data_IF_516607606896
#
_entry.id   IF_516607606896
#
_cell.length_a   1.000
_cell.length_b   1.000
_cell.length_c   1.000
_cell.angle_alpha   90.00
_cell.angle_beta   90.00
_cell.angle_gamma   90.00
#
_symmetry.space_group_name_H-M   'P 1'
#
loop_
_entity.id
_entity.type
_entity.pdbx_description
1 polymer ?
#
# COMPACT_ATOMS: atom_id res chain seq x y z
N UNK A 1 -2.81 7.32 26.57
CA UNK A 1 -1.30 7.56 26.36
C UNK A 1 -1.84 8.68 25.34
N UNK A 2 -0.52 9.38 25.11
CA UNK A 2 -0.60 10.70 23.98
C UNK A 2 -0.72 10.08 22.76
N UNK A 3 -1.75 10.18 21.51
CA UNK A 3 -1.94 9.50 20.56
C UNK A 3 -1.56 10.43 19.76
N UNK A 4 -0.51 10.38 18.77
CA UNK A 4 0.32 11.08 17.38
C UNK A 4 -0.45 10.75 16.21
N UNK A 5 -0.29 11.77 15.30
CA UNK A 5 -0.64 11.34 13.66
C UNK A 5 0.51 11.34 13.37
N UNK A 6 0.30 9.97 12.75
CA UNK A 6 1.74 9.42 11.77
C UNK A 6 1.40 9.90 10.39
N UNK A 7 2.27 10.29 9.60
CA UNK A 7 2.27 11.08 7.87
C UNK A 7 2.97 9.99 7.33
N UNK A 8 2.65 10.13 6.22
CA UNK A 8 3.33 9.58 4.80
C UNK A 8 2.33 10.02 3.57
N UNK A 9 3.66 10.43 2.84
CA UNK A 9 2.64 10.87 1.99
C UNK A 9 2.95 9.79 0.17
N UNK A 10 3.25 8.25 1.09
CA UNK A 10 3.38 6.85 -0.09
C UNK A 10 2.05 6.22 0.52
N UNK A 11 1.54 6.67 1.14
CA UNK A 11 0.50 5.39 2.42
C UNK A 11 -0.69 5.85 1.28
N UNK A 12 -1.84 5.00 1.21
CA UNK A 12 -3.34 5.58 1.37
C UNK A 12 -4.16 5.70 2.22
N UNK A 13 -5.00 5.93 2.56
CA UNK A 13 -5.88 5.76 3.70
C UNK A 13 -5.71 4.73 5.04
N UNK A 14 -5.66 3.49 4.08
CA UNK A 14 -5.56 1.77 4.87
C UNK A 14 -4.21 1.75 5.28
N UNK A 15 -3.41 2.06 4.35
CA UNK A 15 -1.84 1.82 4.78
C UNK A 15 -1.30 2.50 5.83
N UNK A 16 -2.15 3.99 5.76
CA UNK A 16 -1.21 5.08 7.06
C UNK A 16 -1.67 4.63 8.28
N UNK A 17 -3.28 4.14 8.29
CA UNK A 17 -4.00 3.11 9.97
C UNK A 17 -3.24 2.45 10.17
N UNK A 18 -2.98 1.50 9.30
CA UNK A 18 -2.47 -0.10 9.60
C UNK A 18 -0.75 0.12 10.29
N UNK A 19 -0.66 1.10 9.73
CA UNK A 19 0.96 1.69 9.85
C UNK A 19 1.13 2.18 11.42
N UNK A 20 0.60 3.51 11.73
CA UNK A 20 0.17 4.11 13.19
C UNK A 20 -0.13 2.91 14.02
N UNK A 21 -1.21 2.19 13.63
CA UNK A 21 -1.20 0.99 15.31
C UNK A 21 -0.34 0.26 14.99
N UNK A 22 0.62 -0.55 13.98
CA UNK A 22 2.00 -1.40 14.02
C UNK A 22 3.04 0.05 15.02
N UNK A 23 2.84 0.63 14.57
CA UNK A 23 4.07 1.59 15.21
C UNK A 23 3.64 1.87 16.65
N UNK A 24 2.72 1.82 17.10
CA UNK A 24 1.62 2.14 18.51
C UNK A 24 2.15 0.88 19.56
N UNK A 25 2.22 -0.39 19.00
CA UNK A 25 2.61 -1.82 19.39
C UNK A 25 4.36 -1.21 19.74
N UNK A 26 4.74 -0.55 18.92
CA UNK A 26 5.96 -0.50 19.05
C UNK A 26 7.05 -1.15 18.10
N UNK A 27 6.80 -1.60 17.02
CA UNK A 27 7.19 -2.04 16.61
C UNK A 27 7.85 -1.06 14.83
N UNK A 28 9.20 -1.83 14.83
CA UNK A 28 9.94 -0.65 13.16
C UNK A 28 8.66 -0.99 12.05
N UNK A 29 8.59 0.03 11.30
CA UNK A 29 7.68 0.44 10.42
C UNK A 29 8.02 0.14 8.80
N UNK A 30 9.59 0.66 9.31
CA UNK A 30 10.65 0.92 7.99
C UNK A 30 10.71 -0.50 6.91
N UNK A 31 10.52 -1.64 7.34
CA UNK A 31 10.33 -2.67 6.46
C UNK A 31 8.71 -3.68 5.87
N UNK A 32 7.80 -2.77 6.87
CA UNK A 32 6.17 -3.41 6.82
C UNK A 32 5.64 -3.26 5.26
N UNK A 33 6.10 -2.01 4.29
CA UNK A 33 6.31 -2.07 2.90
C UNK A 33 7.35 -2.53 2.19
N UNK A 34 7.81 -2.78 2.14
CA UNK A 34 9.67 -2.85 1.57
C UNK A 34 9.43 -4.34 0.46
N UNK A 35 7.90 -4.08 0.12
CA UNK A 35 7.61 -5.18 -1.25
C UNK A 35 8.13 -4.18 -2.22
N UNK A 36 8.83 -4.54 -3.69
CA UNK A 36 9.22 -4.17 -4.43
C UNK A 36 8.63 -5.01 -5.61
N UNK A 37 7.85 -6.18 -5.75
CA UNK A 37 8.23 -6.93 -6.78
C UNK A 37 6.91 -6.26 -8.26
N UNK A 38 6.35 -6.92 -8.92
CA UNK A 38 5.20 -6.79 -9.55
C UNK A 38 4.53 -7.99 -10.09
N UNK A 39 3.07 -7.53 -10.16
CA UNK A 39 2.42 -8.38 -10.98
C UNK A 39 1.24 -7.69 -11.41
N UNK A 40 0.99 -8.33 -13.08
CA UNK A 40 -0.07 -7.83 -13.58
C UNK A 40 -0.99 -8.95 -13.86
N UNK A 41 -2.40 -8.78 -13.81
CA UNK A 41 -3.18 -9.76 -13.96
C UNK A 41 -4.15 -9.17 -14.25
N UNK A 42 -5.05 -10.28 -15.67
CA UNK A 42 -5.89 -9.72 -16.39
C UNK A 42 -7.47 -10.73 -16.48
N UNK A 43 -8.29 -10.23 -16.75
CA UNK A 43 -8.90 -11.38 -16.94
C UNK A 43 -10.17 -10.47 -17.84
N UNK A 44 -11.59 -11.21 -18.19
CA UNK A 44 -12.71 -10.19 -18.91
C UNK A 44 -13.08 -8.96 -18.58
N UNK A 45 -12.64 -8.53 -17.42
CA UNK A 45 -13.96 -7.88 -16.51
C UNK A 45 -12.73 -6.55 -15.86
N UNK A 46 -11.94 -7.32 -15.45
CA UNK A 46 -10.90 -6.13 -14.44
C UNK A 46 -9.09 -6.68 -14.63
N UNK A 47 -8.61 -5.84 -14.41
CA UNK A 47 -7.15 -5.63 -14.14
C UNK A 47 -6.37 -5.20 -13.22
N UNK A 48 -5.20 -5.85 -12.49
CA UNK A 48 -4.44 -5.41 -11.64
C UNK A 48 -3.15 -5.44 -11.95
N UNK A 49 -2.65 -4.08 -11.75
CA UNK A 49 -0.91 -4.10 -11.57
C UNK A 49 -0.79 -3.78 -9.64
N UNK A 50 0.12 -4.50 -9.56
CA UNK A 50 0.22 -4.68 -7.80
C UNK A 50 2.00 -5.18 -7.55
N UNK A 51 2.25 -4.37 -6.63
CA UNK A 51 3.96 -4.70 -5.87
C UNK A 51 3.64 -5.56 -5.18
N UNK A 52 2.90 -5.75 -4.45
CA UNK A 52 2.71 -7.05 -3.32
C UNK A 52 2.25 -7.93 -3.78
N UNK A 53 3.19 -9.03 -3.58
CA UNK A 53 3.46 -10.68 -3.98
C UNK A 53 3.24 -11.82 -2.75
N UNK A 54 3.16 -10.40 -1.51
CA UNK A 54 2.61 -10.82 -0.09
C UNK A 54 1.43 -10.08 0.82
N UNK A 55 0.30 -11.20 0.75
CA UNK A 55 -0.34 -10.29 1.39
C UNK A 55 -0.05 -9.51 2.88
N UNK A 56 -0.19 -7.99 3.37
CA UNK A 56 0.15 -7.39 4.44
C UNK A 56 0.25 -8.14 5.95
N UNK A 57 -1.11 -9.08 6.12
CA UNK A 57 -1.30 -9.88 6.72
C UNK A 57 -0.25 -11.18 7.38
N UNK A 58 0.16 -11.67 5.93
CA UNK A 58 1.64 -12.09 6.34
C UNK A 58 2.25 -11.35 6.77
N UNK A 59 2.98 -10.61 5.78
CA UNK A 59 4.03 -10.00 6.47
C UNK A 59 3.89 -9.54 8.17
N UNK A 60 2.67 -8.91 8.60
CA UNK A 60 2.35 -9.13 10.09
C UNK A 60 2.72 -9.96 10.74
N UNK A 61 2.34 -10.96 10.19
CA UNK A 61 2.08 -12.58 10.76
C UNK A 61 3.34 -12.80 11.50
N UNK A 62 4.40 -12.59 10.00
CA UNK A 62 5.91 -12.79 10.37
C UNK A 62 6.19 -11.81 11.60
N UNK A 63 5.54 -10.76 11.69
CA UNK A 63 6.41 -9.94 12.75
C UNK A 63 5.73 -10.75 14.51
N UNK A 64 4.72 -11.80 14.15
CA UNK A 64 3.93 -11.61 15.65
C UNK A 64 2.49 -11.14 15.79
N UNK A 65 2.42 -10.34 14.52
CA UNK A 65 1.44 -9.11 14.77
C UNK A 65 0.17 -10.31 14.18
N UNK A 66 -0.58 -10.69 14.73
CA UNK A 66 -2.02 -10.97 14.43
C UNK A 66 -2.95 -9.49 14.10
N UNK A 67 -3.59 -9.44 12.84
CA UNK A 67 -4.97 -8.64 12.13
C UNK A 67 -6.40 -9.31 12.40
N UNK A 68 -6.99 -8.69 13.38
CA UNK A 68 -8.47 -9.02 13.75
C UNK A 68 -9.01 -8.55 13.17
N UNK A 69 -10.14 -9.32 12.16
CA UNK A 69 -11.59 -8.05 11.85
C UNK A 69 -12.32 -9.14 12.13
N UNK A 70 -13.69 -8.00 12.43
CA UNK A 70 -14.97 -8.35 12.38
C UNK A 70 -15.54 -7.61 11.33
N UNK A 71 -16.81 -8.42 10.60
CA UNK A 71 -17.71 -7.99 9.83
C UNK A 71 -19.01 -7.75 9.78
N UNK A 72 -19.36 -6.64 9.60
CA UNK A 72 -21.09 -6.43 10.07
C UNK A 72 -22.09 -6.11 9.12
N UNK A 73 -23.31 -5.79 8.99
CA UNK A 73 -24.31 -5.80 8.10
C UNK A 73 -24.48 -4.26 8.68
N UNK A 74 -25.03 -3.59 9.65
CA UNK A 74 -25.69 -2.93 10.33
C UNK A 74 -24.21 -1.67 11.24
N UNK A 75 -25.10 -0.76 11.05
CA UNK A 75 -24.10 0.09 12.08
C UNK A 75 -24.41 -0.06 13.84
N UNK A 76 -25.20 -0.62 14.25
CA UNK A 76 -25.83 -0.87 15.40
C UNK A 76 -24.83 -1.92 16.04
N UNK A 77 -24.56 -3.19 15.36
CA UNK A 77 -23.99 -4.32 15.83
C UNK A 77 -22.25 -3.73 15.70
N UNK A 78 -21.93 -2.91 14.62
CA UNK A 78 -20.59 -2.44 14.32
C UNK A 78 -20.21 -1.50 15.61
N UNK A 79 -20.66 -0.54 16.18
CA UNK A 79 -20.90 0.52 17.18
C UNK A 79 -20.22 -0.24 18.59
N UNK A 80 -21.35 -1.29 18.64
CA UNK A 80 -21.39 -1.97 19.88
C UNK A 80 -20.24 -2.82 19.75
N UNK A 81 -19.58 -3.39 18.80
CA UNK A 81 -18.66 -4.03 18.57
C UNK A 81 -16.93 -2.88 18.87
N UNK A 82 -17.15 -1.63 18.29
CA UNK A 82 -16.38 -0.61 18.64
C UNK A 82 -16.11 -0.26 20.03
N UNK A 83 -16.87 -0.39 20.54
CA UNK A 83 -17.07 -0.63 22.14
C UNK A 83 -16.51 -1.26 23.01
N UNK A 84 -16.74 -2.27 22.36
CA UNK A 84 -16.57 -4.17 23.06
C UNK A 84 -14.83 -3.69 22.98
N UNK A 85 -13.71 -3.21 21.91
CA UNK A 85 -12.62 -2.96 21.49
C UNK A 85 -11.89 -2.58 22.33
N UNK A 86 -12.40 -1.01 22.47
CA UNK A 86 -11.86 -0.34 22.75
C UNK A 86 -11.75 -0.69 24.49
N UNK A 87 -13.17 -0.76 24.76
CA UNK A 87 -12.87 -1.39 26.37
C UNK A 87 -11.48 -2.28 27.33
N UNK A 88 -10.96 -2.99 25.41
CA UNK A 88 -9.57 -3.97 26.16
C UNK A 88 -8.61 -3.19 25.89
N UNK A 89 -8.28 -1.92 25.79
CA UNK A 89 -7.31 -0.49 25.42
C UNK A 89 -6.87 -0.70 24.33
N UNK A 90 -7.71 -1.59 23.06
CA UNK A 90 -6.66 -1.57 22.09
C UNK A 90 -7.43 -0.56 20.63
N UNK A 91 -6.73 0.18 20.02
CA UNK A 91 -7.53 0.87 18.77
C UNK A 91 -7.75 0.18 18.15
N UNK A 92 -8.94 0.61 16.97
CA UNK A 92 -9.55 0.36 16.09
C UNK A 92 -9.24 1.32 14.37
N UNK A 93 -8.80 -0.02 13.52
CA UNK A 93 -8.74 0.91 12.57
C UNK A 93 -10.81 0.26 11.47
N UNK A 94 -11.18 1.42 11.07
CA UNK A 94 -12.81 1.09 10.60
C UNK A 94 -12.80 2.18 9.10
N UNK A 95 -13.30 1.17 7.87
CA UNK A 95 -13.62 2.16 7.03
C UNK A 95 -15.18 2.78 6.95
N UNK A 96 -14.97 4.01 6.32
CA UNK A 96 -15.96 5.16 6.79
C UNK A 96 -16.19 5.95 5.26
N UNK A 97 -17.81 6.48 5.46
CA UNK A 97 -17.73 7.55 4.25
C UNK A 97 -17.15 8.76 4.41
N UNK A 98 -16.73 8.96 3.45
CA UNK A 98 -16.03 10.64 3.56
C UNK A 98 -16.94 11.39 3.10
N UNK A 99 -17.67 11.31 2.75
CA UNK A 99 -19.44 12.13 2.89
C UNK A 99 -19.48 12.96 4.07
N UNK A 100 -19.63 12.15 5.00
CA UNK A 100 -20.25 12.30 6.35
C UNK A 100 -19.08 12.86 7.28
N UNK A 101 -17.76 12.77 6.78
CA UNK A 101 -16.85 13.19 7.44
C UNK A 101 -16.38 15.11 7.99
N UNK A 102 -17.07 16.09 8.67
CA UNK A 102 -16.93 17.08 9.06
C UNK A 102 -15.84 17.77 8.71
N UNK A 103 -14.63 17.58 8.96
CA UNK A 103 -13.51 18.05 8.69
C UNK A 103 -12.62 18.01 7.42
N UNK A 104 -12.95 16.75 6.66
CA UNK A 104 -11.97 16.56 5.16
C UNK A 104 -12.41 17.91 4.65
N UNK A 105 -12.07 18.05 3.15
CA UNK A 105 -12.22 18.82 2.06
C UNK A 105 -13.32 18.28 1.15
N UNK A 106 -14.18 17.25 1.39
CA UNK A 106 -15.01 16.49 0.66
C UNK A 106 -16.63 15.79 1.27
N UNK A 107 -16.53 16.70 2.32
CA UNK A 107 -17.41 16.38 3.35
C UNK A 107 -18.82 17.29 2.51
N UNK A 108 -20.00 16.43 2.54
CA UNK A 108 -21.19 16.58 1.63
C UNK A 108 -20.80 16.98 0.40
N UNK A 109 -19.70 16.11 -0.12
CA UNK A 109 -19.42 16.50 -1.87
C UNK A 109 -19.31 14.93 -2.67
N UNK A 110 -18.36 14.38 -1.65
CA UNK A 110 -17.88 12.82 -2.49
C UNK A 110 -18.00 11.63 -1.18
N UNK A 111 -18.80 10.62 -2.32
CA UNK A 111 -18.96 9.06 -1.66
C UNK A 111 -18.12 8.73 -1.31
N UNK A 112 -17.02 8.33 -0.76
CA UNK A 112 -15.85 7.11 -1.18
C UNK A 112 -15.33 6.70 -0.06
N UNK A 113 -15.01 5.70 -0.02
CA UNK A 113 -14.17 4.71 1.11
C UNK A 113 -13.00 5.91 1.62
N UNK A 114 -12.67 5.53 3.45
CA UNK A 114 -11.93 6.09 3.64
C UNK A 114 -11.50 5.54 5.24
N UNK A 115 -10.34 5.14 5.23
CA UNK A 115 -9.82 4.53 6.23
C UNK A 115 -9.42 5.87 7.64
N UNK A 116 -9.81 5.44 9.08
CA UNK A 116 -9.59 6.32 10.29
C UNK A 116 -8.94 5.30 11.07
N UNK A 117 -8.28 5.81 12.43
CA UNK A 117 -8.56 4.93 13.60
C UNK A 117 -9.37 5.70 14.41
N UNK A 118 -10.31 4.30 15.16
CA UNK A 118 -11.03 4.96 16.69
C UNK A 118 -9.91 4.74 17.82
N UNK A 119 -9.84 5.55 18.71
CA UNK A 119 -9.00 5.95 19.71
C UNK A 119 -9.64 5.23 21.09
N UNK A 120 -10.47 6.26 21.04
CA UNK A 120 -10.84 6.16 22.86
C UNK A 120 -12.63 6.71 22.37
N UNK A 121 -13.09 6.06 23.56
CA UNK A 121 -14.58 6.86 24.31
C UNK A 121 -15.39 7.41 24.77
N UNK A 122 -16.02 8.29 25.04
CA UNK A 122 -16.58 8.95 25.71
C UNK A 122 -17.60 9.61 26.00
N UNK A 123 -18.52 8.78 26.74
CA UNK A 123 -20.14 8.79 26.63
C UNK A 123 -20.21 8.72 24.75
N UNK A 124 -21.00 9.56 24.54
CA UNK A 124 -21.07 9.97 22.88
C UNK A 124 -20.34 10.27 22.34
N UNK A 125 -19.20 11.04 22.93
CA UNK A 125 -17.82 11.42 21.89
C UNK A 125 -16.90 10.21 21.65
N UNK A 126 -16.24 10.08 20.34
CA UNK A 126 -15.41 9.37 19.79
C UNK A 126 -14.25 10.15 19.65
N UNK A 127 -12.97 9.83 20.10
CA UNK A 127 -12.06 10.19 19.88
C UNK A 127 -11.13 9.63 18.34
N UNK A 128 -10.80 10.26 17.06
CA UNK A 128 -10.49 9.45 16.04
C UNK A 128 -9.02 10.42 15.63
N UNK A 129 -8.47 9.60 15.05
CA UNK A 129 -7.27 10.10 14.25
C UNK A 129 -7.28 9.49 12.47
N UNK A 130 -7.32 10.31 11.96
CA UNK A 130 -7.49 10.22 10.81
C UNK A 130 -6.21 11.05 9.84
N UNK A 131 -5.39 9.82 9.76
CA UNK A 131 -4.16 10.25 9.58
C UNK A 131 -3.58 10.64 7.82
N UNK A 132 -4.66 10.96 7.10
CA UNK A 132 -4.82 11.16 5.34
C UNK A 132 -4.99 12.92 5.57
N UNK A 133 -5.94 12.88 6.66
CA UNK A 133 -6.39 14.51 6.71
C UNK A 133 -5.83 15.33 7.55
N UNK A 134 -4.97 14.59 8.80
CA UNK A 134 -4.19 14.97 9.56
C UNK A 134 -5.40 15.33 10.45
N UNK A 135 -6.30 14.76 10.80
CA UNK A 135 -7.00 15.09 12.20
C UNK A 135 -6.98 14.51 13.31
N UNK A 136 -6.89 15.03 14.04
CA UNK A 136 -7.23 14.22 15.39
C UNK A 136 -8.07 15.11 16.76
N UNK A 137 -9.09 14.37 16.78
CA UNK A 137 -9.98 14.99 17.67
C UNK A 137 -11.30 14.28 17.61
N UNK A 138 -12.08 14.91 18.53
CA UNK A 138 -14.01 14.13 18.63
C UNK A 138 -14.57 14.12 17.48
N UNK A 139 -15.16 13.37 17.25
CA UNK A 139 -16.80 13.47 16.24
C UNK A 139 -17.47 12.58 17.33
N UNK A 140 -18.80 12.98 17.30
CA UNK A 140 -19.94 12.63 17.68
C UNK A 140 -20.23 11.29 17.30
N UNK A 141 -21.48 10.36 17.98
CA UNK A 141 -21.85 9.37 17.56
C UNK A 141 -22.67 9.40 16.31
N UNK A 142 -23.27 10.57 16.49
CA UNK A 142 -24.02 10.64 15.18
C UNK A 142 -23.35 10.84 13.89
N UNK A 143 -22.36 11.69 13.99
CA UNK A 143 -21.76 11.36 12.95
C UNK A 143 -20.90 10.21 12.48
N UNK A 144 -20.28 9.20 13.58
CA UNK A 144 -19.71 8.23 12.86
C UNK A 144 -20.90 6.99 12.65
N UNK A 145 -22.01 7.37 13.22
CA UNK A 145 -22.91 6.13 12.34
C UNK A 145 -23.39 6.69 10.91
N UNK A 146 -23.31 7.89 10.84
CA UNK A 146 -23.93 8.39 9.45
C UNK A 146 -22.68 7.78 8.93
N UNK A 147 -21.80 7.70 9.36
CA UNK A 147 -20.11 7.82 7.88
C UNK A 147 -20.37 5.87 8.13
N UNK A 148 -20.78 5.68 9.19
CA UNK A 148 -20.84 3.79 8.95
C UNK A 148 -21.85 3.36 7.69
N UNK A 149 -23.08 3.85 8.30
CA UNK A 149 -24.31 3.72 7.36
C UNK A 149 -23.66 4.30 5.55
N UNK A 150 -23.05 5.05 5.73
CA UNK A 150 -22.90 5.51 4.31
C UNK A 150 -22.17 4.70 3.79
N UNK A 151 -21.04 4.01 4.25
CA UNK A 151 -20.13 2.93 4.05
C UNK A 151 -21.16 1.88 3.10
N UNK A 152 -22.45 1.13 3.95
CA UNK A 152 -23.00 0.33 4.43
C UNK A 152 -23.90 0.55 2.66
N UNK A 153 -24.82 1.69 3.07
CA UNK A 153 -25.85 2.22 2.10
C UNK A 153 -25.36 2.03 0.15
N UNK A 154 -24.03 2.53 0.08
CA UNK A 154 -23.62 3.38 -0.80
C UNK A 154 -22.11 2.27 -1.23
N UNK A 155 -22.18 0.97 -0.39
CA UNK A 155 -21.32 -0.20 -1.02
C UNK A 155 -20.04 0.35 -1.27
N UNK A 156 -19.42 1.28 -0.58
CA UNK A 156 -18.05 1.72 -0.61
C UNK A 156 -17.23 0.34 -0.16
N UNK A 157 -17.12 -0.30 0.71
CA UNK A 157 -16.68 -1.24 1.10
C UNK A 157 -17.15 -2.01 2.03
N UNK A 158 -16.90 -3.40 2.65
CA UNK A 158 -17.80 -4.30 3.60
C UNK A 158 -17.15 -3.87 4.93
N UNK A 159 -18.54 -3.55 5.43
CA UNK A 159 -18.24 -2.76 7.03
C UNK A 159 -17.96 -3.49 7.88
N UNK A 160 -16.27 -3.30 7.90
CA UNK A 160 -15.39 -4.14 9.07
C UNK A 160 -14.94 -3.20 10.06
N UNK A 161 -14.29 -3.65 10.85
CA UNK A 161 -13.67 -3.34 12.11
C UNK A 161 -12.14 -4.31 12.37
N UNK A 162 -10.93 -3.48 12.10
CA UNK A 162 -10.03 -4.00 11.93
C UNK A 162 -8.69 -3.91 13.47
N UNK A 163 -8.07 -4.48 14.05
CA UNK A 163 -7.36 -4.12 15.22
C UNK A 163 -6.35 -5.39 15.55
N UNK A 164 -5.34 -4.75 16.31
CA UNK A 164 -3.70 -5.77 15.78
C UNK A 164 -3.67 -6.01 17.69
N UNK A 165 -3.42 -7.47 17.44
CA UNK A 165 -2.87 -8.44 18.39
C UNK A 165 -1.40 -9.10 18.54
N UNK A 166 -1.04 -8.94 19.27
CA UNK A 166 0.99 -9.31 19.11
C UNK A 166 1.03 -10.03 20.49
N UNK A 167 1.60 -11.47 19.73
CA UNK A 167 1.86 -12.37 20.44
C UNK A 167 3.43 -12.24 21.72
N UNK A 168 4.30 -11.54 20.46
CA UNK A 168 5.77 -11.26 21.23
C UNK A 168 5.94 -10.45 22.36
N UNK A 169 6.76 -10.86 23.03
CA UNK A 169 7.37 -9.61 24.11
C UNK A 169 8.57 -8.77 23.10
N UNK A 170 8.28 -7.46 23.23
CA UNK A 170 9.20 -6.62 22.58
C UNK A 170 10.83 -7.14 22.65
N UNK A 171 10.96 -7.96 23.10
CA UNK A 171 12.61 -7.92 23.25
C UNK A 171 13.33 -9.09 22.44
N UNK A 172 12.27 -10.04 21.29
CA UNK A 172 12.38 -10.85 20.54
C UNK A 172 12.59 -10.39 19.27
N UNK A 173 12.03 -8.96 18.93
CA UNK A 173 12.32 -8.28 17.58
C UNK A 173 14.03 -7.84 16.98
N UNK A 174 14.74 -7.81 17.93
CA UNK A 174 15.91 -7.75 17.33
C UNK A 174 16.64 -8.42 15.91
N UNK A 175 16.08 -9.51 16.01
CA UNK A 175 16.22 -10.27 15.01
C UNK A 175 15.93 -10.16 13.54
N UNK A 176 14.71 -9.58 13.52
CA UNK A 176 13.43 -9.56 12.02
C UNK A 176 13.98 -8.75 11.38
N UNK A 177 14.69 -7.57 11.45
CA UNK A 177 15.09 -6.56 10.90
C UNK A 177 16.62 -6.72 10.65
N UNK A 178 17.14 -8.01 10.76
CA UNK A 178 18.58 -8.29 10.31
C UNK A 178 18.29 -9.53 8.98
N UNK A 179 17.37 -9.57 8.26
CA UNK A 179 17.04 -10.30 7.23
C UNK A 179 16.77 -9.34 5.75
N UNK A 180 17.51 -7.81 5.76
CA UNK A 180 17.16 -7.79 4.44
C UNK A 180 17.80 -7.99 3.37
N UNK A 181 18.76 -9.35 2.93
CA UNK A 181 19.10 -10.79 2.13
C UNK A 181 17.85 -11.04 1.72
N UNK A 182 16.89 -11.60 2.92
CA UNK A 182 16.27 -12.49 2.35
C UNK A 182 14.54 -11.38 1.25
N UNK A 183 14.61 -10.31 1.92
CA UNK A 183 13.67 -8.97 1.76
C UNK A 183 14.17 -9.01 -0.40
N UNK A 184 15.62 -9.05 -0.02
CA UNK A 184 15.93 -8.59 -1.45
C UNK A 184 16.25 -9.58 -2.57
N UNK A 185 16.35 -10.94 -1.87
CA UNK A 185 16.16 -12.41 -2.40
C UNK A 185 14.46 -12.13 -2.96
N UNK A 186 14.23 -12.02 -2.47
CA UNK A 186 12.07 -12.10 -2.42
C UNK A 186 11.86 -11.44 -3.74
N UNK A 187 12.41 -10.22 -2.93
CA UNK A 187 11.69 -9.13 -4.73
C UNK A 187 12.61 -9.47 -5.58
N UNK A 188 14.08 -9.69 -5.95
CA UNK A 188 14.32 -10.57 -7.11
C UNK A 188 13.91 -11.20 -7.76
N UNK A 189 13.86 -12.49 -6.76
CA UNK A 189 12.85 -13.22 -7.54
C UNK A 189 11.13 -13.04 -8.13
N UNK A 190 10.67 -12.25 -8.05
CA UNK A 190 9.65 -11.28 -7.94
C UNK A 190 9.86 -11.42 -9.54
N UNK A 191 10.37 -10.10 -9.34
CA UNK A 191 11.03 -8.98 -10.73
C UNK A 191 11.55 -10.16 -11.98
N UNK A 192 12.35 -11.24 -11.50
CA UNK A 192 12.81 -12.24 -12.38
C UNK A 192 11.56 -13.18 -13.04
N UNK A 193 10.57 -12.90 -12.44
CA UNK A 193 9.40 -14.21 -12.66
C UNK A 193 8.83 -14.63 -12.24
N UNK A 194 9.34 -15.14 -11.05
CA UNK A 194 9.28 -16.37 -10.14
C UNK A 194 8.01 -15.73 -9.18
N UNK A 195 6.84 -16.40 -9.29
CA UNK A 195 5.86 -16.70 -8.29
C UNK A 195 6.26 -17.08 -7.21
N UNK A 196 6.26 -16.42 -5.85
CA UNK A 196 6.74 -17.02 -4.81
C UNK A 196 5.32 -17.51 -3.97
N UNK A 197 3.96 -16.87 -4.32
CA UNK A 197 2.88 -17.17 -3.63
C UNK A 197 1.87 -17.45 -5.07
N UNK A 198 0.83 -18.02 -4.90
CA UNK A 198 -0.09 -18.38 -5.33
C UNK A 198 -1.21 -17.02 -6.18
N UNK A 199 -0.96 -16.94 -6.79
CA UNK A 199 -2.00 -15.28 -7.69
C UNK A 199 -3.01 -16.02 -7.81
N UNK A 200 -4.03 -15.70 -6.85
CA UNK A 200 -5.56 -16.39 -7.23
C UNK A 200 -6.28 -16.04 -8.47
N UNK A 201 -6.42 -16.38 -9.51
CA UNK A 201 -7.65 -16.61 -10.35
C UNK A 201 -8.04 -15.78 -11.39
N UNK A 202 -6.81 -14.92 -12.08
CA UNK A 202 -6.65 -14.74 -13.19
C UNK A 202 -5.90 -15.43 -14.80
N UNK A 203 -7.15 -15.21 -15.98
CA UNK A 203 -6.90 -16.09 -17.01
C UNK A 203 -5.27 -16.01 -17.77
N UNK A 204 -4.88 -14.10 -17.16
CA UNK A 204 -3.50 -13.86 -17.66
C UNK A 204 -2.77 -13.25 -16.99
N UNK A 205 -1.38 -13.87 -16.00
CA UNK A 205 -0.58 -13.34 -15.15
C UNK A 205 0.48 -12.93 -15.91
N UNK A 206 1.21 -12.18 -15.40
CA UNK A 206 2.61 -11.73 -15.40
C UNK A 206 3.10 -11.55 -14.52
N UNK A 207 4.34 -11.94 -14.25
CA UNK A 207 5.26 -11.31 -13.03
C UNK A 207 6.72 -10.80 -13.33
N UNK A 208 7.07 -9.71 -12.45
CA UNK A 208 8.13 -9.09 -12.81
C UNK A 208 7.75 -8.19 -14.51
N UNK A 209 9.22 -7.96 -14.43
CA UNK A 209 9.51 -7.09 -16.01
C UNK A 209 8.38 -7.57 -17.12
N UNK A 210 8.03 -8.80 -17.46
CA UNK A 210 6.69 -9.10 -17.94
C UNK A 210 6.05 -8.30 -17.53
N UNK A 211 5.09 -8.23 -16.49
CA UNK A 211 4.14 -7.81 -16.01
C UNK A 211 3.81 -6.25 -16.51
N UNK A 212 5.46 -5.42 -16.60
CA UNK A 212 5.38 -3.77 -17.20
C UNK A 212 5.32 -3.70 -18.50
N UNK A 213 5.61 -4.74 -19.55
CA UNK A 213 5.24 -5.16 -21.04
C UNK A 213 4.26 -5.10 -21.20
N UNK A 214 3.36 -6.35 -20.26
CA UNK A 214 1.54 -6.58 -20.47
C UNK A 214 0.67 -4.77 -20.11
N UNK A 215 1.40 -4.56 -19.13
CA UNK A 215 0.46 -3.28 -18.62
C UNK A 215 0.90 -2.12 -19.73
N UNK A 216 1.98 -1.91 -20.17
CA UNK A 216 2.36 -1.06 -21.11
C UNK A 216 1.45 -1.40 -22.30
N UNK A 217 0.81 -2.39 -22.74
CA UNK A 217 0.37 -2.55 -24.12
C UNK A 217 -1.00 -2.08 -23.63
N UNK A 218 -1.66 -2.73 -22.53
CA UNK A 218 -3.04 -1.70 -21.94
C UNK A 218 -3.21 -0.57 -21.97
N UNK A 219 -2.03 0.06 -21.40
CA UNK A 219 -1.88 1.19 -21.27
C UNK A 219 -2.07 2.06 -23.04
N UNK A 220 -0.95 1.15 -24.22
CA UNK A 220 -1.37 2.27 -25.12
C UNK A 220 -2.67 1.77 -25.63
N UNK A 221 -3.26 0.65 -25.78
CA UNK A 221 -4.35 0.53 -26.04
C UNK A 221 -5.98 1.35 -25.34
N UNK A 222 -5.66 1.60 -24.44
CA UNK A 222 -6.51 2.91 -23.67
C UNK A 222 -6.21 3.93 -24.02
N UNK A 223 -5.42 4.52 -24.17
CA UNK A 223 -4.96 6.14 -24.72
C UNK A 223 -5.35 6.24 -26.26
N UNK A 224 -5.39 4.27 -27.04
CA UNK A 224 -4.97 5.12 -28.49
C UNK A 224 -6.30 4.84 -29.08
N UNK A 225 -7.62 3.78 -28.43
CA UNK A 225 -8.87 4.49 -28.44
C UNK A 225 -9.46 5.63 -28.47
N UNK A 226 -8.41 6.25 -27.62
CA UNK A 226 -8.80 8.41 -27.59
C UNK A 226 -10.57 8.34 -27.40
N UNK A 227 -10.77 7.27 -26.84
CA UNK A 227 -12.43 7.13 -26.04
C UNK A 227 -12.83 7.97 -24.67
N UNK A 228 -13.53 8.61 -24.38
CA UNK A 228 -13.84 8.98 -23.00
C UNK A 228 -14.61 7.88 -22.11
N UNK A 229 -15.19 7.25 -22.91
CA UNK A 229 -15.85 6.11 -22.00
C UNK A 229 -14.54 5.23 -21.59
N UNK A 230 -13.31 5.37 -21.48
CA UNK A 230 -12.46 4.80 -21.04
C UNK A 230 -11.57 5.50 -19.64
N UNK A 231 -12.02 6.89 -19.21
CA UNK A 231 -11.17 7.52 -18.65
C UNK A 231 -11.81 6.86 -17.01
N UNK A 232 -12.50 5.85 -16.68
CA UNK A 232 -12.01 5.33 -15.32
C UNK A 232 -11.29 4.28 -15.73
N UNK A 233 -10.74 3.62 -16.56
CA UNK A 233 -10.07 2.58 -16.48
C UNK A 233 -8.96 3.04 -16.44
N UNK A 234 -8.61 4.37 -17.11
CA UNK A 234 -7.53 5.60 -16.94
C UNK A 234 -7.38 5.50 -15.43
N UNK A 235 -8.01 6.27 -14.56
CA UNK A 235 -8.20 6.90 -13.31
C UNK A 235 -7.19 5.19 -12.41
N UNK A 236 -8.39 4.10 -12.94
CA UNK A 236 -7.96 2.61 -12.12
C UNK A 236 -6.52 2.59 -12.63
N UNK A 237 -5.65 2.84 -13.74
CA UNK A 237 -4.74 2.74 -14.17
C UNK A 237 -3.50 3.65 -13.70
N UNK A 238 -4.31 4.83 -13.01
CA UNK A 238 -3.13 5.90 -12.49
C UNK A 238 -2.77 5.29 -10.99
N UNK A 239 -4.61 4.90 -10.37
CA UNK A 239 -3.82 4.33 -8.81
C UNK A 239 -3.03 2.98 -8.74
N UNK A 240 -2.91 2.47 -9.14
CA UNK A 240 -2.56 1.36 -9.59
C UNK A 240 -0.93 1.65 -9.84
N UNK A 241 -0.50 2.67 -10.40
CA UNK A 241 0.84 2.96 -10.98
C UNK A 241 1.19 4.14 -9.61
N UNK A 242 0.52 4.51 -9.20
CA UNK A 242 0.92 5.50 -8.42
C UNK A 242 1.23 4.28 -6.90
N UNK A 243 0.39 3.21 -6.85
CA UNK A 243 0.91 2.09 -5.82
C UNK A 243 2.25 1.84 -5.82
N UNK A 244 2.39 1.56 -7.20
CA UNK A 244 4.43 0.79 -7.63
C UNK A 244 4.80 2.38 -7.42
N UNK A 245 4.58 3.26 -7.68
CA UNK A 245 5.36 4.51 -7.37
C UNK A 245 5.70 4.59 -6.04
N UNK A 246 4.61 4.22 -5.45
CA UNK A 246 4.98 4.19 -3.45
C UNK A 246 5.63 3.15 -2.92
N UNK A 247 5.52 2.06 -3.72
CA UNK A 247 5.89 0.84 -3.28
C UNK A 247 7.30 0.52 -3.19
N UNK A 248 8.21 1.47 -4.47
CA UNK A 248 9.82 1.67 -4.73
C UNK A 248 9.93 2.67 -3.70
N UNK A 249 9.20 3.91 -3.67
CA UNK A 249 9.72 4.66 -2.62
C UNK A 249 10.17 4.11 -1.14
N UNK A 250 9.07 3.30 -0.67
CA UNK A 250 8.68 2.55 0.58
C UNK A 250 10.22 1.85 0.58
N UNK A 251 10.43 1.25 -0.32
CA UNK A 251 11.42 -0.18 -0.84
C UNK A 251 12.94 0.79 -0.74
N UNK A 252 12.94 2.05 -0.91
CA UNK A 252 14.12 3.13 -0.84
C UNK A 252 14.38 3.40 0.36
N UNK A 253 13.47 3.39 1.37
CA UNK A 253 13.22 3.92 2.58
C UNK A 253 13.99 3.07 3.44
N UNK A 254 13.27 1.95 3.11
CA UNK A 254 13.53 0.65 3.75
C UNK A 254 15.41 0.62 3.65
N UNK A 255 15.99 0.38 2.24
CA UNK A 255 17.24 0.22 2.04
C UNK A 255 18.13 1.39 2.35
N UNK A 256 17.70 2.95 2.91
CA UNK A 256 18.37 3.63 3.44
C UNK A 256 18.88 3.51 5.15
N UNK A 257 17.79 2.69 5.71
CA UNK A 257 17.56 2.60 7.19
C UNK A 257 18.84 1.78 7.63
N UNK A 258 19.16 0.80 6.37
CA UNK A 258 19.92 -0.50 6.48
C UNK A 258 21.69 -0.06 5.84
N UNK A 259 21.91 0.99 5.64
CA UNK A 259 23.19 1.76 5.27
C UNK A 259 23.26 0.99 3.25
N UNK A 260 22.44 0.95 2.53
CA UNK A 260 22.36 0.55 1.37
C UNK A 260 22.43 1.74 0.17
N UNK A 261 23.30 3.08 0.56
CA UNK A 261 22.88 4.11 -0.22
C UNK A 261 22.88 3.93 -1.80
N UNK A 262 23.71 3.41 -2.05
CA UNK A 262 24.36 2.99 -3.79
C UNK A 262 23.05 2.47 -4.79
N UNK A 263 22.42 1.40 -3.54
CA UNK A 263 21.10 0.31 -4.04
C UNK A 263 20.28 1.55 -3.95
N UNK A 264 20.10 2.27 -2.51
CA UNK A 264 18.57 2.72 -2.29
C UNK A 264 18.33 4.03 -3.37
N UNK A 265 19.52 4.46 -4.08
CA UNK A 265 19.30 5.70 -5.17
C UNK A 265 19.03 4.96 -6.55
N UNK A 266 19.13 3.79 -6.79
CA UNK A 266 18.79 3.34 -7.96
C UNK A 266 17.31 3.03 -7.57
N UNK A 267 16.87 2.77 -6.40
CA UNK A 267 15.24 2.12 -6.32
C UNK A 267 14.73 3.21 -6.32
N UNK A 268 15.31 4.64 -6.02
CA UNK A 268 14.61 6.26 -5.92
C UNK A 268 14.26 6.54 -7.48
N UNK A 269 15.38 6.41 -8.20
CA UNK A 269 14.99 6.57 -9.38
C UNK A 269 14.01 5.90 -10.21
N UNK A 270 14.18 4.53 -9.73
CA UNK A 270 13.18 3.89 -10.37
C UNK A 270 11.29 4.50 -10.05
N UNK A 271 11.23 4.78 -8.33
CA UNK A 271 10.25 5.77 -8.17
C UNK A 271 9.69 6.66 -8.82
N UNK A 272 10.50 7.56 -9.00
CA UNK A 272 10.40 8.88 -9.85
C UNK A 272 10.25 8.60 -11.56
N UNK A 273 10.86 7.09 -12.55
CA UNK A 273 10.57 6.95 -13.08
C UNK A 273 9.02 6.37 -13.38
N UNK A 274 8.73 5.86 -12.18
CA UNK A 274 7.22 5.32 -12.18
C UNK A 274 6.20 6.72 -12.22
N UNK A 275 6.57 7.46 -11.52
CA UNK A 275 5.79 8.87 -10.78
C UNK A 275 5.58 9.74 -11.93
N UNK A 276 6.44 9.94 -12.54
CA UNK A 276 6.61 10.33 -13.93
C UNK A 276 5.42 9.73 -15.20
N UNK A 277 5.64 8.65 -15.44
CA UNK A 277 4.85 8.11 -16.17
C UNK A 277 3.63 7.88 -15.75
N UNK A 278 2.86 7.61 -14.38
CA UNK A 278 1.71 7.95 -13.29
C UNK A 278 1.31 9.42 -13.79
N UNK A 279 2.28 10.55 -13.68
CA UNK A 279 1.77 11.42 -13.84
C UNK A 279 0.88 12.00 -15.27
N UNK A 280 1.47 11.04 -16.50
CA UNK A 280 1.50 11.65 -17.34
C UNK A 280 -0.48 10.75 -17.85
N UNK A 281 -0.48 9.68 -17.15
CA UNK A 281 -1.92 9.05 -17.32
C UNK A 281 -2.70 9.98 -16.61
N UNK A 282 -2.63 10.54 -15.65
CA UNK A 282 -3.20 11.51 -14.24
C UNK A 282 -3.52 12.38 -15.86
N UNK A 283 -2.65 12.93 -16.41
CA UNK A 283 -2.91 14.44 -17.30
C UNK A 283 -4.00 13.70 -17.97
N UNK A 284 -3.69 12.75 -18.78
CA UNK A 284 -4.77 12.23 -19.67
C UNK A 284 -6.55 12.48 -19.12
N UNK A 285 -6.56 11.62 -18.22
CA UNK A 285 -7.82 11.54 -17.70
C UNK A 285 -8.19 12.54 -17.19
N UNK A 286 -7.56 13.78 -16.44
CA UNK A 286 -8.35 15.15 -15.97
C UNK A 286 -8.10 15.81 -16.88
N UNK A 287 -7.23 16.03 -17.86
CA UNK A 287 -7.98 17.09 -18.80
C UNK A 287 -8.63 16.71 -20.15
N UNK A 288 -9.08 15.27 -20.28
CA UNK A 288 -9.48 14.59 -21.58
C UNK A 288 -8.65 14.94 -22.58
N UNK A 289 -7.56 14.96 -22.66
CA UNK A 289 -6.42 15.49 -23.82
C UNK A 289 -5.98 14.02 -24.05
N UNK A 290 -5.85 13.68 -25.36
CA UNK A 290 -5.27 12.23 -25.76
C UNK A 290 -4.00 12.61 -26.69
N UNK A 291 -4.16 13.96 -27.41
CA UNK A 291 -3.16 14.31 -28.20
C UNK A 291 -1.30 14.26 -28.04
N UNK A 292 -0.88 13.46 -29.04
CA UNK A 292 0.72 13.00 -28.36
C UNK A 292 0.33 12.35 -27.16
N UNK A 293 -0.38 12.39 -26.17
CA UNK A 293 0.20 11.47 -25.23
C UNK A 293 0.34 9.99 -25.07
N UNK A 294 -0.18 8.86 -26.10
CA UNK A 294 0.15 7.98 -26.28
C UNK A 294 1.79 7.62 -26.21
N UNK A 295 2.36 8.24 -27.69
CA UNK A 295 4.07 8.09 -27.83
C UNK A 295 4.66 8.49 -26.17
N UNK A 296 4.06 9.67 -25.88
CA UNK A 296 4.94 10.06 -24.58
C UNK A 296 4.90 8.91 -23.52
N UNK A 297 3.38 8.28 -23.13
CA UNK A 297 3.48 7.58 -21.87
C UNK A 297 4.36 5.89 -22.33
N UNK A 298 4.27 5.63 -23.67
CA UNK A 298 5.21 4.67 -24.25
C UNK A 298 6.16 4.69 -24.49
N UNK A 299 6.81 6.14 -24.47
CA UNK A 299 8.66 6.49 -24.37
C UNK A 299 8.54 6.13 -22.37
N UNK A 300 7.78 6.81 -21.93
CA UNK A 300 8.09 6.50 -20.45
C UNK A 300 7.77 5.29 -20.15
N UNK A 301 7.11 4.92 -20.53
CA UNK A 301 7.37 3.32 -19.86
C UNK A 301 8.69 2.06 -20.37
N UNK A 302 9.19 2.89 -21.44
CA UNK A 302 10.52 2.16 -21.96
C UNK A 302 11.33 2.54 -21.24
N UNK A 303 11.40 3.92 -20.43
CA UNK A 303 12.11 4.28 -19.30
C UNK A 303 12.18 3.62 -17.70
N UNK A 304 10.81 3.20 -17.55
CA UNK A 304 10.45 2.47 -16.62
C UNK A 304 11.14 1.24 -16.49
N UNK A 305 10.79 0.70 -17.54
CA UNK A 305 11.62 -0.48 -17.78
C UNK A 305 12.93 -0.94 -17.96
N UNK A 306 13.78 0.30 -18.49
CA UNK A 306 15.17 -0.07 -18.31
C UNK A 306 15.26 0.72 -16.60
N UNK A 307 15.02 1.18 -15.75
CA UNK A 307 15.41 1.57 -14.58
C UNK A 307 14.87 0.98 -14.22
N UNK A 308 13.85 -0.47 -14.00
CA UNK A 308 13.54 -1.54 -13.00
C UNK A 308 14.39 -2.84 -13.28
N UNK A 309 15.28 -2.63 -14.63
CA UNK A 309 16.46 -3.51 -15.01
C UNK A 309 17.41 -3.04 -13.85
N UNK A 310 17.88 -1.69 -13.94
CA UNK A 310 18.64 -0.91 -13.23
C UNK A 310 18.67 -1.95 -11.51
N UNK A 311 17.62 -1.07 -10.88
CA UNK A 311 17.15 -2.44 -9.64
C UNK A 311 17.62 -3.60 -9.65
N UNK A 312 17.35 -4.09 -10.99
CA UNK A 312 17.23 -5.98 -10.81
C UNK A 312 19.03 -6.51 -10.29
N UNK A 313 19.39 -5.45 -11.50
CA UNK A 313 21.41 -5.69 -11.31
C UNK A 313 21.54 -5.04 -9.94
N UNK A 314 21.11 -4.00 -9.39
CA UNK A 314 21.69 -4.18 -7.89
C UNK A 314 21.28 -4.81 -6.85
N UNK A 315 20.01 -5.49 -6.98
CA UNK A 315 20.01 -6.61 -6.07
C UNK A 315 20.81 -7.62 -6.09
N UNK A 316 20.91 -8.27 -7.38
CA UNK A 316 21.88 -9.09 -8.01
C UNK A 316 23.44 -8.87 -7.29
N UNK A 317 23.73 -7.47 -7.35
CA UNK A 317 25.07 -7.16 -6.64
C UNK A 317 25.26 -6.98 -5.57
N UNK A 318 24.56 -6.15 -4.90
CA UNK A 318 24.13 -6.82 -3.28
C UNK A 318 24.01 -8.26 -1.83
N UNK A 319 23.51 -8.88 -3.17
CA UNK A 319 23.49 -10.37 -2.76
C UNK A 319 24.80 -11.49 -3.03
N UNK A 320 25.05 -11.08 -4.13
CA UNK A 320 26.55 -11.46 -4.45
C UNK A 320 27.54 -10.94 -2.91
N UNK A 321 28.02 -9.62 -2.55
CA UNK A 321 28.64 -9.19 -1.99
C UNK A 321 28.50 -9.59 -0.67
N UNK A 322 27.42 -9.78 -0.03
CA UNK A 322 26.72 -10.88 1.31
C UNK A 322 27.34 -12.06 1.34
N UNK A 323 26.93 -12.73 -0.08
CA UNK A 323 27.64 -13.86 -0.36
C UNK A 323 29.25 -14.40 0.14
N UNK A 324 29.75 -13.14 -0.52
CA UNK A 324 31.26 -13.62 -0.45
C UNK A 324 31.88 -12.94 1.11
N UNK A 325 30.94 -11.93 1.73
CA UNK A 325 31.26 -11.19 2.91
C UNK A 325 31.17 -12.55 4.00
N UNK A 326 29.95 -13.35 4.28
CA UNK A 326 29.99 -14.26 4.83
C UNK A 326 30.87 -15.72 4.99
N UNK A 327 31.67 -15.99 3.83
CA UNK A 327 32.55 -16.94 3.67
C UNK A 327 34.30 -16.19 4.03
N UNK A 328 34.24 -14.89 4.75
CA UNK A 328 35.37 -14.15 5.33
C UNK A 328 35.55 -14.55 6.90
N UNK A 329 33.93 -14.83 7.91
CA UNK A 329 33.88 -15.30 8.68
C UNK A 329 34.10 -16.59 9.51
N UNK A 330 33.93 -17.40 8.54
CA UNK A 330 33.95 -19.23 8.96
C UNK A 330 35.48 -19.81 8.26
N UNK A 331 36.36 -18.93 7.64
CA UNK A 331 37.68 -19.45 7.68
C UNK A 331 38.51 -19.24 8.43
N UNK A 332 38.26 -17.99 9.65
CA UNK A 332 38.91 -17.18 10.45
C UNK A 332 38.81 -17.95 12.08
N UNK A 333 38.72 -19.08 12.44
CA UNK A 333 39.13 -20.06 13.74
C UNK A 333 40.31 -20.51 13.18
#
# INVERSE_FOLDING_TARGET
MEFTLYQSSYHNCKNIVLTAMVKRLGFDIDHLWSQAGLSYQEDEQTFLLTPYYKSILDVLKNLGITVLSRNFSDSESCISALREVLQQGRTIGIHTDLFELPYCMYYQDLHEMHAIEILEVEGDDWTICDHYYRFLGKISSEVLHKAINGTIEHKLAECSIYFLDSELSKDIWGDFTNNVSQIVTENLKVMEGNSLFELSGSETNAIGLEAISLFGNKLDALVLAEDKEQLPLLEECYDQMKEVTNSRYHFHSFLKSVHEEDFAEAVLEASQCWGVATNMVLRVFATESFEGMRERIKKRMNRVMEQEMIVIDKMKVYLKKEAEGSDYVETGR
#
